data_IF_070738543593
#
_entry.id   IF_070738543593
#
_cell.length_a   1.000
_cell.length_b   1.000
_cell.length_c   1.000
_cell.angle_alpha   90.00
_cell.angle_beta   90.00
_cell.angle_gamma   90.00
#
_symmetry.space_group_name_H-M   'P 1'
#
loop_
_entity.id
_entity.type
_entity.pdbx_description
1 polymer ?
#
# COMPACT_ATOMS: atom_id res chain seq x y z
N UNK A 1 -13.91 -2.74 7.18
CA UNK A 1 -13.65 -4.39 8.30
C UNK A 1 -13.25 -4.48 9.21
N UNK A 2 -11.90 -4.66 9.81
CA UNK A 2 -11.01 -4.56 10.65
C UNK A 2 -10.95 -3.88 11.70
N UNK A 3 -10.98 -2.72 11.74
CA UNK A 3 -11.51 -1.78 12.29
C UNK A 3 -12.82 -1.86 13.30
N UNK A 4 -14.03 -2.58 13.03
CA UNK A 4 -15.38 -2.51 13.45
C UNK A 4 -15.72 -4.11 14.41
N UNK A 5 -14.43 -4.55 14.52
CA UNK A 5 -14.07 -6.03 14.79
C UNK A 5 -13.74 -6.05 16.56
N UNK A 6 -14.68 -5.21 17.32
CA UNK A 6 -14.97 -4.96 19.09
C UNK A 6 -14.52 -5.89 19.63
N UNK A 7 -14.39 -7.61 19.39
CA UNK A 7 -14.60 -8.94 20.11
C UNK A 7 -13.21 -9.61 19.83
N UNK A 8 -12.17 -8.81 18.82
CA UNK A 8 -11.42 -9.50 18.77
C UNK A 8 -10.06 -9.26 20.10
N UNK A 9 -8.99 -10.15 19.20
CA UNK A 9 -7.67 -9.83 20.55
C UNK A 9 -6.83 -8.84 19.57
N UNK A 10 -6.75 -9.07 17.95
CA UNK A 10 -5.99 -8.57 17.22
C UNK A 10 -6.33 -6.82 16.43
N UNK A 11 -7.94 -7.00 16.04
CA UNK A 11 -8.52 -6.00 15.50
C UNK A 11 -9.50 -4.78 16.43
N UNK A 12 -9.65 -4.09 16.04
CA UNK A 12 -10.95 -3.22 17.08
C UNK A 12 -10.47 -1.50 16.33
N UNK A 13 -11.07 -0.44 16.64
CA UNK A 13 -10.91 0.43 16.42
C UNK A 13 -9.72 1.10 15.70
N UNK A 14 -8.40 0.65 16.72
CA UNK A 14 -6.81 1.19 16.20
C UNK A 14 -6.31 0.09 15.10
N UNK A 15 -7.14 -1.03 14.40
CA UNK A 15 -6.83 -1.72 13.71
C UNK A 15 -6.26 -1.39 12.60
N UNK A 16 -6.41 -0.28 11.92
CA UNK A 16 -5.68 0.14 11.24
C UNK A 16 -4.03 0.58 11.33
N UNK A 17 -3.58 0.49 12.23
CA UNK A 17 -2.42 0.93 12.37
C UNK A 17 -1.49 -0.39 12.16
N UNK A 18 -2.26 -1.49 12.16
CA UNK A 18 -1.62 -2.78 12.00
C UNK A 18 -1.41 -3.18 10.57
N UNK A 19 -1.88 -2.55 9.65
CA UNK A 19 -1.88 -2.53 8.36
C UNK A 19 -0.98 -0.91 7.62
N UNK A 20 -0.01 -1.56 6.82
CA UNK A 20 0.68 -0.88 5.93
C UNK A 20 0.16 -1.17 4.78
N UNK A 21 -0.26 -0.05 3.70
CA UNK A 21 -0.42 -0.35 2.01
C UNK A 21 0.96 0.34 1.05
N UNK A 22 0.73 -0.57 0.60
CA UNK A 22 2.60 0.19 0.04
C UNK A 22 2.36 -0.60 -1.33
N UNK A 23 2.53 0.90 -2.29
CA UNK A 23 2.63 0.78 -3.66
C UNK A 23 3.65 0.97 -4.59
N UNK A 24 3.86 0.20 -5.47
CA UNK A 24 4.74 -0.16 -5.91
C UNK A 24 4.86 0.34 -7.39
N UNK A 25 5.57 1.51 -8.28
CA UNK A 25 5.43 1.31 -8.99
C UNK A 25 6.51 1.62 -9.94
N UNK A 26 6.61 0.95 -11.20
CA UNK A 26 7.64 0.22 -12.04
C UNK A 26 7.77 1.21 -12.94
N UNK A 27 8.28 2.41 -12.72
CA UNK A 27 9.27 3.18 -13.81
C UNK A 27 8.38 4.04 -13.86
N UNK A 28 9.35 5.24 -13.48
CA UNK A 28 8.87 6.96 -13.03
C UNK A 28 8.08 7.38 -14.75
N UNK A 29 8.97 6.98 -15.74
CA UNK A 29 8.15 7.31 -17.02
C UNK A 29 7.39 6.63 -17.68
N UNK A 30 7.14 5.43 -16.70
CA UNK A 30 5.68 4.82 -17.32
C UNK A 30 4.47 4.85 -16.39
N UNK A 31 4.77 5.26 -14.82
CA UNK A 31 3.16 5.25 -14.78
C UNK A 31 2.29 6.49 -14.67
N UNK A 32 1.08 6.51 -15.21
CA UNK A 32 0.06 7.22 -15.65
C UNK A 32 -0.26 8.94 -15.06
N UNK A 33 0.32 9.95 -15.76
CA UNK A 33 -0.52 11.18 -14.83
C UNK A 33 -1.45 11.20 -13.71
N UNK A 34 -2.52 10.58 -14.04
CA UNK A 34 -4.00 10.23 -13.09
C UNK A 34 -3.36 9.49 -11.74
N UNK A 35 -2.67 8.67 -11.86
CA UNK A 35 -2.38 7.65 -10.80
C UNK A 35 -1.57 8.48 -9.99
N UNK A 36 -0.31 9.12 -10.30
CA UNK A 36 0.00 10.64 -9.59
C UNK A 36 -0.97 11.69 -8.72
N UNK A 37 -2.00 12.25 -9.95
CA UNK A 37 -2.79 12.96 -9.37
C UNK A 37 -3.55 12.40 -8.18
N UNK A 38 -3.72 11.34 -8.14
CA UNK A 38 -4.66 10.70 -7.18
C UNK A 38 -4.02 10.10 -5.93
N UNK A 39 -2.40 9.88 -5.90
CA UNK A 39 -1.76 9.84 -4.60
C UNK A 39 -1.33 11.21 -4.42
N UNK A 40 -1.66 12.38 -5.30
CA UNK A 40 -1.29 13.48 -4.58
C UNK A 40 -2.09 14.08 -3.99
N UNK A 41 -3.58 14.11 -4.22
CA UNK A 41 -4.86 14.04 -3.95
C UNK A 41 -5.16 13.62 -2.57
N UNK A 42 -4.25 12.37 -2.14
CA UNK A 42 -4.45 11.22 -0.91
C UNK A 42 -2.83 12.24 -0.19
N UNK A 43 -2.20 13.32 -0.31
CA UNK A 43 -1.27 13.63 0.27
C UNK A 43 0.12 12.62 0.04
N UNK A 44 0.56 11.08 -0.65
CA UNK A 44 1.10 10.93 -0.32
C UNK A 44 2.02 10.92 -0.92
N UNK A 45 1.98 11.80 -2.74
CA UNK A 45 2.39 11.90 -3.28
C UNK A 45 3.20 13.84 -3.78
N UNK A 46 4.11 13.96 -4.21
CA UNK A 46 4.07 15.63 -4.51
C UNK A 46 4.95 15.43 -5.68
N UNK A 47 4.46 16.25 -6.52
CA UNK A 47 5.39 17.00 -8.04
C UNK A 47 6.26 17.34 -7.82
N UNK A 48 7.87 17.20 -8.83
CA UNK A 48 8.70 18.28 -8.64
C UNK A 48 9.44 17.93 -7.58
N UNK A 49 9.69 16.87 -6.99
CA UNK A 49 10.98 17.26 -5.78
C UNK A 49 11.68 15.57 -6.24
N UNK A 50 11.00 14.69 -7.34
CA UNK A 50 11.93 13.36 -7.39
C UNK A 50 12.90 14.09 -8.66
N UNK A 51 14.33 13.72 -8.28
CA UNK A 51 15.76 13.44 -9.10
C UNK A 51 16.14 12.60 -9.55
N UNK A 52 17.47 12.71 -10.29
CA UNK A 52 17.81 11.56 -10.84
C UNK A 52 19.16 11.42 -10.53
N UNK A 53 19.40 12.34 -9.81
CA UNK A 53 21.05 12.22 -9.20
C UNK A 53 20.82 12.46 -7.93
N UNK A 54 21.32 12.14 -7.06
CA UNK A 54 22.02 12.61 -5.74
C UNK A 54 23.37 12.21 -5.14
N UNK A 55 24.11 13.05 -4.69
CA UNK A 55 25.91 13.06 -4.47
C UNK A 55 26.54 11.77 -5.32
N UNK A 56 25.85 13.05 -6.63
CA UNK A 56 26.80 11.70 -8.06
C UNK A 56 26.30 10.30 -8.31
N UNK A 57 25.35 10.00 -7.51
CA UNK A 57 25.03 8.53 -7.32
C UNK A 57 23.55 8.66 -8.13
N UNK A 58 23.15 7.92 -9.35
CA UNK A 58 22.17 7.59 -9.82
C UNK A 58 20.81 7.17 -8.61
N UNK A 59 19.62 8.02 -8.61
CA UNK A 59 18.92 7.40 -8.18
C UNK A 59 17.74 6.04 -8.21
N UNK A 60 17.34 5.27 -7.47
CA UNK A 60 17.05 4.20 -8.43
C UNK A 60 15.40 3.60 -7.43
N UNK A 61 14.90 4.58 -6.83
CA UNK A 61 13.72 4.98 -6.31
C UNK A 61 13.27 5.83 -5.54
N UNK A 62 12.38 6.93 -5.79
CA UNK A 62 11.36 7.29 -4.91
C UNK A 62 10.51 6.77 -3.67
N UNK A 63 10.50 7.13 -2.59
CA UNK A 63 9.85 6.47 -1.45
C UNK A 63 9.37 7.84 -0.78
N UNK A 64 7.73 7.72 -0.93
CA UNK A 64 6.89 8.44 -0.11
C UNK A 64 6.35 8.05 1.05
N UNK A 65 5.93 8.57 2.24
CA UNK A 65 5.37 7.58 3.11
C UNK A 65 3.87 8.97 3.61
N UNK A 66 3.32 8.49 3.73
CA UNK A 66 1.67 9.45 4.65
C UNK A 66 0.84 8.93 4.95
N UNK A 67 0.29 9.30 6.09
CA UNK A 67 -0.86 8.32 6.78
C UNK A 67 -1.69 9.25 5.76
N UNK A 68 -2.30 8.83 5.00
CA UNK A 68 -4.02 9.42 4.23
C UNK A 68 -5.06 9.18 5.37
N UNK A 69 -6.00 10.35 5.44
CA UNK A 69 -6.95 10.43 5.80
C UNK A 69 -8.39 10.57 5.25
N UNK A 70 -8.06 10.92 3.95
CA UNK A 70 -8.36 10.72 2.70
C UNK A 70 -8.71 9.64 1.77
N UNK A 71 -9.86 9.30 1.19
CA UNK A 71 -9.59 8.08 0.17
C UNK A 71 -10.81 8.63 -1.32
N UNK A 72 -10.39 8.37 -2.20
CA UNK A 72 -10.92 8.40 -3.58
C UNK A 72 -12.15 7.18 -3.73
N UNK A 73 -13.26 7.16 -4.03
CA UNK A 73 -14.14 6.11 -4.64
C UNK A 73 -14.08 6.12 -6.08
N UNK A 74 -14.87 5.42 -6.61
CA UNK A 74 -15.07 5.19 -8.44
C UNK A 74 -15.25 5.65 -9.01
N UNK A 75 -16.19 6.54 -7.93
CA UNK A 75 -16.61 8.68 -8.83
C UNK A 75 -15.94 9.35 -8.84
N UNK A 76 -14.37 8.67 -8.51
CA UNK A 76 -13.30 10.40 -7.76
C UNK A 76 -14.10 11.06 -6.64
N UNK A 77 -14.50 11.03 -6.28
CA UNK A 77 -15.03 11.43 -4.94
C UNK A 77 -14.43 11.19 -3.51
N UNK A 78 -14.02 12.76 -2.75
CA UNK A 78 -13.07 11.92 -2.10
C UNK A 78 -14.58 11.56 -0.82
N UNK A 79 -13.62 10.37 0.52
CA UNK A 79 -14.34 10.46 1.52
C UNK A 79 -13.55 10.38 2.53
N UNK A 80 -14.03 10.78 3.82
CA UNK A 80 -13.35 11.70 4.74
C UNK A 80 -13.57 10.80 6.19
N UNK A 81 -13.06 11.15 7.57
CA UNK A 81 -13.75 10.44 8.60
C UNK A 81 -15.13 10.71 8.84
N UNK A 82 -16.13 11.73 7.78
CA UNK A 82 -17.45 12.10 8.06
C UNK A 82 -18.09 10.65 7.64
N UNK A 83 -17.33 9.71 6.51
CA UNK A 83 -18.22 8.96 6.02
C UNK A 83 -17.28 7.41 6.99
N UNK A 84 -16.90 7.62 7.38
CA UNK A 84 -16.39 6.14 8.04
C UNK A 84 -15.52 5.73 8.16
N UNK A 85 -14.57 6.60 7.20
CA UNK A 85 -13.00 6.45 6.30
C UNK A 85 -11.89 6.45 7.92
N UNK A 86 -11.24 5.41 8.57
CA UNK A 86 -10.37 5.55 8.82
C UNK A 86 -8.61 5.92 8.23
N UNK A 87 -7.84 6.14 9.10
CA UNK A 87 -6.53 6.91 8.46
C UNK A 87 -5.81 5.58 7.76
N UNK A 88 -5.12 5.69 6.81
CA UNK A 88 -4.57 4.52 6.18
C UNK A 88 -2.95 4.57 5.99
N UNK A 89 -2.09 3.68 6.63
CA UNK A 89 -0.66 4.12 6.51
C UNK A 89 0.00 3.51 4.72
N UNK A 90 0.64 5.04 4.22
CA UNK A 90 0.62 4.23 2.88
C UNK A 90 1.88 4.76 2.71
N UNK A 91 3.05 3.63 1.99
CA UNK A 91 3.94 4.04 1.18
C UNK A 91 4.02 4.07 -0.19
N UNK A 92 4.18 4.65 -0.81
CA UNK A 92 4.59 5.06 -1.99
C UNK A 92 6.22 4.97 -2.73
N UNK A 93 6.52 3.95 -3.38
CA UNK A 93 7.79 3.55 -4.37
C UNK A 93 7.36 3.74 -5.50
N UNK A 94 8.09 4.58 -5.62
CA UNK A 94 8.30 4.93 -7.37
C UNK A 94 9.96 4.57 -7.97
N UNK A 95 9.84 3.44 -9.01
CA UNK A 95 11.06 3.19 -8.86
C UNK A 95 11.61 4.11 -10.75
N UNK A 96 12.84 4.18 -10.48
CA UNK A 96 12.86 5.11 -11.86
C UNK A 96 12.70 4.44 -12.93
N UNK A 97 13.54 3.28 -12.93
CA UNK A 97 13.50 2.12 -14.38
C UNK A 97 12.68 1.22 -13.90
N UNK A 98 11.85 0.77 -15.20
CA UNK A 98 10.66 -0.16 -15.59
C UNK A 98 11.96 -1.66 -15.72
N UNK A 99 11.20 -2.59 -14.61
CA UNK A 99 12.37 -3.50 -14.34
C UNK A 99 11.51 -4.81 -13.99
N UNK A 100 10.17 -4.83 -14.59
CA UNK A 100 9.06 -5.96 -14.67
C UNK A 100 8.39 -6.01 -13.07
N UNK A 101 7.63 -6.96 -13.06
CA UNK A 101 6.76 -7.68 -12.16
C UNK A 101 7.94 -8.21 -11.17
N UNK A 102 8.63 -9.28 -11.17
CA UNK A 102 9.70 -9.56 -10.56
C UNK A 102 10.76 -8.89 -9.72
N UNK A 103 10.94 -7.89 -10.22
CA UNK A 103 11.60 -6.96 -9.70
C UNK A 103 11.18 -5.98 -8.58
N UNK A 104 9.62 -5.26 -8.64
CA UNK A 104 8.89 -5.12 -8.15
C UNK A 104 8.67 -5.91 -7.38
N UNK A 105 8.36 -6.86 -7.20
CA UNK A 105 7.81 -7.77 -5.88
C UNK A 105 9.26 -8.03 -4.76
N UNK A 106 11.08 -7.87 -5.55
CA UNK A 106 11.85 -7.91 -4.62
C UNK A 106 12.06 -6.33 -4.38
N UNK A 107 11.35 -5.41 -4.74
CA UNK A 107 11.79 -3.92 -3.46
C UNK A 107 10.62 -4.25 -2.43
N UNK A 108 9.30 -4.54 -3.06
CA UNK A 108 8.22 -4.93 -1.82
C UNK A 108 8.80 -5.96 -1.18
N UNK A 109 9.53 -7.01 -1.00
CA UNK A 109 9.69 -8.17 0.27
C UNK A 109 11.51 -7.92 0.55
N UNK A 110 12.37 -7.41 -0.17
CA UNK A 110 13.93 -7.34 0.02
C UNK A 110 14.10 -6.11 0.99
N UNK A 111 13.53 -5.06 0.59
CA UNK A 111 13.48 -4.08 0.71
C UNK A 111 12.35 -3.37 2.07
N UNK A 112 11.35 -3.06 1.57
CA UNK A 112 9.89 -2.32 2.39
C UNK A 112 9.60 -3.30 3.48
N UNK A 113 9.36 -4.58 2.52
CA UNK A 113 9.32 -6.12 3.93
C UNK A 113 10.44 -6.45 4.55
N UNK A 114 11.47 -5.99 4.32
CA UNK A 114 12.53 -6.29 5.34
C UNK A 114 12.50 -4.92 6.34
N UNK A 115 12.24 -3.78 6.29
CA UNK A 115 12.02 -2.34 7.16
C UNK A 115 10.77 -2.42 7.81
N UNK A 116 9.89 -3.08 7.62
CA UNK A 116 8.92 -3.69 8.29
C UNK A 116 8.02 -4.48 9.17
N UNK A 117 9.18 -5.71 8.53
CA UNK A 117 9.11 -6.72 9.31
C UNK A 117 7.40 -7.46 9.50
N UNK A 118 6.67 -7.38 8.08
CA UNK A 118 5.09 -7.73 8.46
C UNK A 118 5.17 -9.46 8.71
N UNK A 119 3.74 -9.54 9.87
CA UNK A 119 3.68 -10.91 9.81
C UNK A 119 2.94 -11.22 8.85
N UNK A 120 2.32 -10.83 7.84
CA UNK A 120 1.39 -11.01 6.56
C UNK A 120 1.41 -10.23 5.71
N UNK A 121 2.08 -10.59 4.53
CA UNK A 121 1.90 -9.67 3.11
C UNK A 121 0.85 -10.09 2.01
N UNK A 122 0.33 -9.26 1.93
CA UNK A 122 -0.87 -9.42 0.94
C UNK A 122 -0.35 -8.56 -0.61
N UNK A 123 -0.32 -9.87 -1.71
CA UNK A 123 -0.07 -9.13 -2.74
C UNK A 123 -1.40 -8.82 -3.54
N UNK A 124 -1.41 -7.72 -3.97
CA UNK A 124 -2.64 -7.27 -4.86
C UNK A 124 -1.88 -6.58 -6.18
N UNK A 125 -2.60 -7.67 -7.40
CA UNK A 125 -1.96 -6.54 -8.80
C UNK A 125 -3.03 -5.67 -9.27
N UNK A 126 -2.33 -4.80 -9.54
CA UNK A 126 -3.17 -3.23 -10.19
C UNK A 126 -4.36 -3.99 -11.03
N UNK A 127 -5.39 -3.19 -11.10
CA UNK A 127 -6.74 -3.03 -11.86
C UNK A 127 -7.69 -4.50 -10.64
N UNK A 128 -7.44 -5.28 -9.23
CA UNK A 128 -8.04 -6.12 -8.74
C UNK A 128 -8.79 -5.49 -7.98
N UNK A 129 -10.07 -5.11 -7.79
CA UNK A 129 -10.86 -4.73 -6.78
C UNK A 129 -11.03 -5.84 -5.34
N UNK A 130 -10.58 -6.12 -4.60
CA UNK A 130 -10.92 -7.09 -3.67
C UNK A 130 -12.41 -6.65 -3.05
N UNK A 131 -13.04 -8.29 -2.62
CA UNK A 131 -13.96 -8.41 -1.96
C UNK A 131 -13.99 -7.28 -0.11
N UNK A 132 -15.63 -6.86 -0.13
CA UNK A 132 -15.66 -5.97 1.46
C UNK A 132 -14.44 -6.92 2.47
N UNK A 133 -14.81 -8.09 2.14
CA UNK A 133 -13.70 -8.90 3.83
C UNK A 133 -12.87 -9.76 3.29
N UNK A 134 -12.56 -9.76 1.96
CA UNK A 134 -11.68 -10.71 1.66
C UNK A 134 -10.31 -10.70 2.18
N UNK A 135 -9.50 -9.41 2.06
CA UNK A 135 -8.47 -9.04 3.06
C UNK A 135 -7.98 -9.41 4.46
N UNK A 136 -8.78 -9.40 5.07
CA UNK A 136 -9.55 -10.21 6.29
C UNK A 136 -9.79 -11.30 6.16
N UNK A 137 -10.59 -12.31 5.02
CA UNK A 137 -10.20 -13.75 5.25
C UNK A 137 -9.32 -14.47 4.73
N UNK A 138 -8.09 -13.70 4.13
CA UNK A 138 -6.45 -14.05 3.78
C UNK A 138 -6.04 -13.85 5.21
N UNK A 139 -5.71 -12.45 5.99
CA UNK A 139 -5.21 -12.62 7.34
C UNK A 139 -5.80 -13.90 7.85
N UNK A 140 -7.12 -14.08 7.97
CA UNK A 140 -7.66 -14.94 8.92
C UNK A 140 -7.25 -16.35 9.15
N UNK A 141 -6.67 -16.87 7.57
CA UNK A 141 -5.97 -18.14 7.25
C UNK A 141 -4.42 -18.43 7.83
N UNK A 142 -3.99 -16.97 7.91
CA UNK A 142 -2.68 -17.49 8.55
C UNK A 142 -2.84 -16.95 10.35
N UNK A 143 -3.85 -16.86 10.42
CA UNK A 143 -3.83 -16.27 12.32
C UNK A 143 -4.83 -17.50 12.97
N UNK A 144 -5.22 -18.28 11.88
CA UNK A 144 -6.30 -19.48 12.33
C UNK A 144 -5.48 -20.64 12.18
N UNK A 145 -4.35 -20.57 11.48
CA UNK A 145 -3.58 -22.20 11.67
C UNK A 145 -2.09 -21.76 11.36
N UNK A 146 -0.90 -21.71 11.99
CA UNK A 146 0.43 -21.47 12.00
C UNK A 146 1.05 -22.32 10.74
N UNK A 147 0.55 -22.98 10.58
CA UNK A 147 1.19 -24.04 9.45
C UNK A 147 1.07 -23.44 7.61
N UNK A 148 0.12 -22.25 7.67
CA UNK A 148 -0.52 -21.77 6.46
C UNK A 148 0.67 -21.15 6.10
N UNK A 149 1.60 -21.29 4.97
CA UNK A 149 2.48 -20.81 4.31
C UNK A 149 1.87 -19.86 2.73
N UNK A 150 0.69 -19.83 2.81
CA UNK A 150 -0.42 -19.34 1.84
C UNK A 150 -1.89 -19.12 1.61
N UNK A 151 -2.42 -18.37 1.39
CA UNK A 151 -3.39 -18.19 0.74
C UNK A 151 -4.10 -17.26 -0.73
N UNK A 152 -4.76 -17.85 -1.09
CA UNK A 152 -5.54 -17.22 -2.33
C UNK A 152 -7.09 -16.52 -2.36
N UNK A 153 -7.69 -15.83 -2.88
CA UNK A 153 -9.01 -15.21 -2.99
C UNK A 153 -9.79 -14.40 -4.22
#
# INVERSE_FOLDING_TARGET
>A
HFCARNKSRTWGELGWQKIVVCVVSDGREKIHARTLDVLAAMGVYQHGIAKNYVNQKAVQAHVYEYTTQVSLDSDLKFKGAEKGIVPCQLIFCLKERNQRKLNSHRWCFNAIGQALNPNVCILLDVGTQPGKTSLYHLWKAFDTDSNVAGACG
#
